data_IF_565010750548
#
_entry.id   IF_565010750548
#
_cell.length_a   1.000
_cell.length_b   1.000
_cell.length_c   1.000
_cell.angle_alpha   90.00
_cell.angle_beta   90.00
_cell.angle_gamma   90.00
#
_symmetry.space_group_name_H-M   'P 1'
#
loop_
_entity.id
_entity.type
_entity.pdbx_description
1 polymer ?
#
# COMPACT_ATOMS: atom_id res chain seq x y z
N UNK A 1 25.14 -7.42 -26.96
CA UNK A 1 23.60 -8.41 -26.42
C UNK A 1 22.82 -7.69 -25.62
N UNK A 2 21.90 -7.45 -25.73
CA UNK A 2 20.88 -6.57 -24.91
C UNK A 2 20.36 -7.98 -23.24
N UNK A 3 20.67 -8.47 -23.64
CA UNK A 3 20.03 -9.59 -22.35
C UNK A 3 18.99 -9.91 -22.09
N UNK A 4 18.51 -10.19 -23.23
CA UNK A 4 16.96 -10.91 -22.83
C UNK A 4 15.24 -9.85 -22.70
N UNK A 5 14.54 -10.50 -22.74
CA UNK A 5 13.47 -9.58 -22.37
C UNK A 5 13.14 -9.70 -20.75
N UNK A 6 12.32 -8.66 -20.45
CA UNK A 6 12.59 -8.83 -18.70
C UNK A 6 10.67 -9.23 -18.79
N UNK A 7 10.71 -9.52 -17.69
CA UNK A 7 9.57 -10.62 -17.36
C UNK A 7 8.00 -9.67 -17.51
N UNK A 8 8.50 -8.47 -17.53
CA UNK A 8 6.96 -7.92 -17.66
C UNK A 8 6.86 -7.17 -19.40
N UNK A 9 7.93 -7.79 -20.11
CA UNK A 9 8.20 -7.40 -21.69
C UNK A 9 6.83 -8.25 -22.03
N UNK A 10 6.02 -7.51 -23.37
CA UNK A 10 4.87 -8.05 -23.88
C UNK A 10 5.67 -8.41 -25.48
N UNK A 11 5.19 -9.90 -25.21
CA UNK A 11 5.77 -10.19 -26.33
C UNK A 11 4.58 -10.59 -27.88
N UNK A 12 3.35 -10.03 -27.38
CA UNK A 12 2.29 -9.56 -28.22
C UNK A 12 2.43 -8.44 -29.51
N UNK A 13 3.73 -7.69 -28.60
CA UNK A 13 3.80 -6.21 -29.73
C UNK A 13 5.01 -5.37 -29.31
N UNK A 14 5.76 -5.78 -30.61
CA UNK A 14 7.06 -5.21 -30.43
C UNK A 14 7.25 -4.20 -31.59
N UNK A 15 7.50 -3.20 -31.43
CA UNK A 15 7.38 -2.10 -32.53
C UNK A 15 8.89 -1.99 -33.34
N UNK A 16 8.75 -1.67 -34.50
CA UNK A 16 10.73 -1.47 -35.34
C UNK A 16 10.40 0.16 -35.81
N UNK A 17 11.36 1.16 -35.53
CA UNK A 17 10.90 2.17 -36.47
C UNK A 17 12.03 2.05 -37.21
N UNK A 18 12.06 2.06 -38.82
CA UNK A 18 13.37 2.34 -39.54
C UNK A 18 13.06 3.87 -39.96
N UNK A 19 14.15 4.26 -40.40
CA UNK A 19 14.28 5.42 -40.78
C UNK A 19 14.34 5.31 -42.14
N UNK A 20 13.49 6.03 -43.10
CA UNK A 20 13.93 6.40 -44.48
C UNK A 20 14.66 6.92 -44.86
N UNK A 21 16.04 6.47 -45.37
CA UNK A 21 17.04 6.95 -45.82
C UNK A 21 16.91 7.89 -47.56
N UNK A 22 16.40 8.87 -47.68
CA UNK A 22 16.60 9.17 -49.28
C UNK A 22 17.54 10.53 -49.71
N UNK A 23 19.28 10.29 -49.73
CA UNK A 23 19.94 11.12 -50.32
C UNK A 23 19.38 11.98 -51.38
N UNK A 24 19.04 11.18 -52.22
CA UNK A 24 19.15 11.87 -53.61
C UNK A 24 17.84 12.74 -53.59
N UNK A 25 16.63 12.90 -52.93
CA UNK A 25 15.77 13.71 -52.41
C UNK A 25 16.00 15.03 -52.03
N UNK A 26 15.16 15.87 -53.04
CA UNK A 26 15.39 17.10 -52.69
C UNK A 26 14.32 18.09 -52.03
N UNK A 27 13.26 17.01 -52.19
CA UNK A 27 12.19 17.50 -51.51
C UNK A 27 12.03 16.80 -50.41
N UNK A 28 10.99 18.18 -49.64
CA UNK A 28 10.90 17.88 -48.18
C UNK A 28 9.84 16.88 -48.28
N UNK A 29 9.80 15.48 -47.39
CA UNK A 29 8.73 14.33 -47.49
C UNK A 29 8.35 14.39 -46.13
N UNK A 30 7.49 14.70 -45.98
CA UNK A 30 6.52 14.40 -44.58
C UNK A 30 6.62 12.79 -43.99
N UNK A 31 6.83 12.06 -44.74
CA UNK A 31 7.37 11.12 -43.99
C UNK A 31 9.08 10.55 -43.30
N UNK A 32 9.10 10.38 -42.44
CA UNK A 32 10.41 10.52 -41.89
C UNK A 32 10.87 9.04 -40.85
N UNK A 33 9.81 8.13 -40.99
CA UNK A 33 9.85 7.17 -40.98
C UNK A 33 9.26 5.87 -41.27
N UNK A 34 9.28 5.09 -41.64
CA UNK A 34 8.41 3.44 -41.21
C UNK A 34 8.41 2.60 -39.96
N UNK A 35 7.28 2.21 -39.67
CA UNK A 35 6.71 1.40 -38.25
C UNK A 35 6.21 -0.20 -38.75
N UNK A 36 7.14 -0.94 -38.42
CA UNK A 36 6.54 -2.46 -38.48
C UNK A 36 6.59 -3.19 -36.93
N UNK A 37 4.61 -3.48 -36.78
CA UNK A 37 4.86 -4.18 -35.74
C UNK A 37 4.75 -5.78 -35.52
N UNK A 38 5.14 -6.29 -35.00
CA UNK A 38 5.66 -7.53 -34.42
C UNK A 38 5.20 -8.24 -33.66
N UNK A 39 4.39 -9.72 -33.64
CA UNK A 39 4.27 -10.40 -32.27
C UNK A 39 5.36 -11.47 -32.34
N UNK A 40 6.16 -11.89 -31.18
CA UNK A 40 6.94 -13.06 -30.68
C UNK A 40 6.14 -13.94 -30.35
N UNK A 41 6.76 -15.33 -31.28
CA UNK A 41 6.09 -16.73 -30.22
C UNK A 41 7.49 -17.39 -29.75
N UNK A 42 7.16 -18.46 -29.02
CA UNK A 42 8.57 -19.16 -28.15
C UNK A 42 9.62 -19.29 -28.98
N UNK A 43 10.61 -18.79 -28.44
CA UNK A 43 12.24 -18.75 -28.80
C UNK A 43 12.27 -17.14 -29.83
N UNK A 44 11.37 -16.05 -29.59
CA UNK A 44 11.23 -15.32 -29.96
C UNK A 44 11.83 -14.92 -31.26
N UNK A 45 10.45 -15.98 -32.10
CA UNK A 45 10.66 -16.24 -33.70
C UNK A 45 9.66 -14.88 -33.64
N UNK A 46 9.77 -13.79 -34.83
CA UNK A 46 8.85 -13.48 -35.31
C UNK A 46 7.61 -13.72 -35.67
N UNK A 47 6.42 -13.53 -35.80
CA UNK A 47 5.40 -14.33 -36.15
C UNK A 47 4.79 -13.13 -37.47
N UNK A 48 4.54 -14.13 -38.37
CA UNK A 48 4.15 -12.81 -39.22
C UNK A 48 4.81 -12.06 -40.14
N UNK A 49 5.91 -12.18 -40.12
CA UNK A 49 7.12 -11.64 -41.63
C UNK A 49 8.32 -12.66 -41.02
N UNK A 50 8.27 -13.89 -41.23
CA UNK A 50 9.66 -14.45 -41.66
C UNK A 50 10.76 -14.18 -42.32
N UNK A 51 11.89 -13.53 -41.73
CA UNK A 51 12.67 -13.12 -42.67
C UNK A 51 12.96 -11.72 -42.79
N UNK A 52 12.29 -11.17 -41.86
CA UNK A 52 12.40 -9.54 -41.65
C UNK A 52 13.89 -9.35 -40.54
N UNK A 53 14.82 -8.68 -41.46
CA UNK A 53 16.09 -8.73 -40.92
C UNK A 53 16.17 -7.02 -40.68
N UNK A 54 17.03 -6.77 -39.32
CA UNK A 54 17.02 -5.50 -38.46
C UNK A 54 18.03 -4.29 -39.85
N UNK A 55 17.82 -3.23 -39.68
CA UNK A 55 18.77 -2.50 -40.55
C UNK A 55 19.48 -1.80 -39.17
N UNK A 56 20.70 -1.39 -39.74
CA UNK A 56 21.63 0.16 -38.66
C UNK A 56 21.05 0.88 -38.44
N UNK A 57 20.48 1.73 -37.58
CA UNK A 57 19.82 2.87 -36.62
C UNK A 57 18.40 2.65 -36.75
N UNK A 58 17.89 1.34 -37.13
CA UNK A 58 16.88 0.56 -36.74
C UNK A 58 16.21 0.50 -34.86
N UNK A 59 14.91 1.09 -34.49
CA UNK A 59 14.90 1.64 -33.14
C UNK A 59 13.56 0.48 -33.00
N UNK A 60 14.31 -0.68 -31.80
CA UNK A 60 13.44 -1.49 -31.23
C UNK A 60 12.60 -1.08 -30.00
N UNK A 61 11.20 -1.28 -30.07
CA UNK A 61 10.69 -0.47 -28.97
C UNK A 61 9.47 -2.29 -28.34
N UNK A 62 10.29 -3.13 -27.28
CA UNK A 62 9.76 -3.40 -26.13
C UNK A 62 8.64 -3.20 -25.55
N UNK A 63 7.44 -3.58 -25.26
CA UNK A 63 6.29 -2.40 -24.64
C UNK A 63 6.50 -3.69 -23.01
N UNK A 64 6.13 -2.50 -21.88
CA UNK A 64 5.42 -3.58 -20.97
C UNK A 64 4.22 -4.02 -21.51
N UNK A 65 4.19 -5.57 -20.61
CA UNK A 65 2.81 -6.05 -21.19
C UNK A 65 1.91 -5.45 -20.52
N UNK A 66 0.70 -4.83 -20.83
CA UNK A 66 -0.52 -4.25 -20.03
C UNK A 66 -1.00 -5.74 -18.85
N UNK A 67 -0.95 -6.71 -19.20
CA UNK A 67 -1.71 -7.58 -18.60
C UNK A 67 -0.82 -8.32 -17.20
N UNK A 68 0.48 -7.82 -17.49
CA UNK A 68 1.58 -7.95 -16.75
C UNK A 68 1.63 -7.47 -15.03
N UNK A 69 1.41 -8.16 -14.03
CA UNK A 69 1.39 -7.73 -12.73
C UNK A 69 2.84 -8.18 -12.00
N UNK A 70 3.36 -7.28 -11.21
CA UNK A 70 4.57 -8.05 -9.85
C UNK A 70 3.30 -8.59 -8.88
N UNK A 71 4.04 -9.43 -8.31
CA UNK A 71 3.59 -10.13 -7.09
C UNK A 71 3.56 -9.15 -5.97
N UNK A 72 2.34 -8.99 -5.49
CA UNK A 72 1.98 -7.77 -4.59
C UNK A 72 1.93 -8.63 -3.23
N UNK A 73 2.51 -7.74 -1.49
CA UNK A 73 2.65 -9.04 -0.82
C UNK A 73 1.57 -7.57 0.14
N UNK A 74 1.22 -8.57 1.45
CA UNK A 74 0.47 -7.53 2.31
C UNK A 74 0.98 -8.54 3.47
N UNK A 75 1.18 -7.99 4.91
CA UNK A 75 1.50 -8.87 6.05
C UNK A 75 0.33 -8.48 7.16
N UNK A 76 -0.04 -9.92 8.26
CA UNK A 76 -0.74 -9.64 8.83
C UNK A 76 -0.20 -9.72 10.09
N UNK A 77 -0.18 -9.37 11.37
CA UNK A 77 0.79 -9.65 12.37
C UNK A 77 0.27 -9.91 14.07
N UNK A 78 0.53 -10.17 15.11
CA UNK A 78 -0.61 -9.79 16.36
C UNK A 78 -1.26 -11.72 16.76
N UNK A 79 -2.26 -11.64 17.16
CA UNK A 79 -3.15 -12.42 17.41
C UNK A 79 -3.71 -13.13 16.48
N UNK A 80 -3.08 -13.45 15.37
CA UNK A 80 -3.68 -14.75 14.58
C UNK A 80 -2.96 -15.83 14.47
N UNK A 81 -3.94 -17.08 13.87
CA UNK A 81 -3.02 -18.12 13.59
C UNK A 81 -1.66 -18.72 13.17
N UNK A 82 -1.81 -17.52 11.64
CA UNK A 82 -0.26 -17.68 11.01
C UNK A 82 -0.46 -16.45 10.31
N UNK A 83 0.15 -15.73 11.76
CA UNK A 83 1.06 -14.41 11.30
C UNK A 83 1.98 -14.56 10.00
N UNK A 84 2.20 -13.12 9.39
CA UNK A 84 3.32 -12.96 8.52
C UNK A 84 3.08 -12.22 6.90
N UNK A 85 4.05 -12.87 6.04
CA UNK A 85 3.36 -12.36 5.06
C UNK A 85 2.55 -12.88 3.61
N UNK A 86 1.66 -12.23 3.25
CA UNK A 86 1.15 -13.42 2.28
C UNK A 86 0.50 -12.32 1.33
N UNK A 87 0.77 -13.39 0.01
CA UNK A 87 0.97 -12.95 -1.29
C UNK A 87 -0.53 -12.32 -2.18
N UNK A 88 -0.95 -11.37 -2.39
CA UNK A 88 -2.07 -11.22 -2.99
C UNK A 88 -1.98 -11.94 -3.76
N UNK A 89 -2.98 -12.84 -4.12
CA UNK A 89 -4.04 -13.59 -5.17
C UNK A 89 -5.13 -12.17 -6.53
N UNK A 90 -5.44 -11.56 -5.80
CA UNK A 90 -6.76 -10.35 -6.87
C UNK A 90 -6.09 -9.45 -5.87
N UNK A 91 -6.49 -7.97 -7.18
CA UNK A 91 -6.45 -6.54 -6.57
C UNK A 91 -7.85 -6.16 -5.82
N UNK A 92 -8.59 -7.00 -5.46
CA UNK A 92 -9.88 -6.60 -5.00
C UNK A 92 -9.76 -7.50 -3.72
N UNK A 93 -8.46 -8.44 -3.23
CA UNK A 93 -8.27 -8.43 -1.76
C UNK A 93 -8.74 -7.72 -0.65
N UNK A 94 -9.54 -8.30 0.43
CA UNK A 94 -9.76 -7.85 1.41
C UNK A 94 -9.52 -8.12 2.77
N UNK A 95 -9.31 -7.59 3.77
CA UNK A 95 -9.29 -7.88 5.11
C UNK A 95 -9.69 -8.85 5.70
N UNK A 96 -10.94 -9.32 5.01
CA UNK A 96 -11.24 -10.63 5.86
C UNK A 96 -10.84 -11.69 4.86
N UNK A 97 -10.71 -11.50 3.83
CA UNK A 97 -9.55 -12.94 2.72
C UNK A 97 -8.17 -12.62 3.39
N UNK A 98 -7.73 -11.59 3.60
CA UNK A 98 -6.42 -11.99 4.60
C UNK A 98 -6.17 -12.81 5.78
N UNK A 99 -7.44 -12.21 6.46
CA UNK A 99 -7.65 -12.89 8.18
C UNK A 99 -8.12 -14.53 7.99
N UNK A 100 -8.74 -14.43 6.69
CA UNK A 100 -9.26 -15.79 6.60
C UNK A 100 -8.00 -17.18 6.26
N UNK A 101 -7.22 -15.92 5.40
CA UNK A 101 -5.85 -16.62 4.41
C UNK A 101 -4.82 -17.07 5.76
N UNK A 102 -4.88 -16.52 6.87
CA UNK A 102 -4.21 -16.77 8.28
C UNK A 102 -4.48 -17.18 9.05
N UNK A 103 -5.69 -18.28 8.60
CA UNK A 103 -6.58 -18.95 9.34
C UNK A 103 -7.01 -18.61 10.69
N UNK A 104 -7.46 -17.40 10.45
CA UNK A 104 -8.31 -16.61 11.57
C UNK A 104 -7.46 -15.99 12.95
N UNK A 105 -8.61 -15.03 13.62
CA UNK A 105 -7.91 -14.80 14.84
C UNK A 105 -7.87 -15.32 16.30
N UNK A 106 -6.40 -15.20 16.59
CA UNK A 106 -7.08 -16.21 18.17
C UNK A 106 -7.70 -16.18 18.89
N UNK A 107 -8.02 -16.71 20.18
CA UNK A 107 -9.07 -16.47 21.27
C UNK A 107 -9.13 -15.43 22.03
N UNK A 108 -7.63 -14.76 21.97
CA UNK A 108 -7.19 -13.58 22.47
C UNK A 108 -6.95 -12.08 21.94
N UNK A 109 -7.80 -12.62 20.73
CA UNK A 109 -7.44 -11.55 19.73
C UNK A 109 -8.51 -10.30 20.38
N UNK A 110 -8.04 -8.91 19.69
CA UNK A 110 -8.80 -8.09 20.19
C UNK A 110 -9.21 -7.04 18.70
N UNK A 111 -9.99 -7.20 18.30
CA UNK A 111 -10.63 -7.34 16.78
C UNK A 111 -10.82 -5.65 16.99
N UNK A 112 -11.77 -5.05 17.77
CA UNK A 112 -11.47 -3.73 17.76
C UNK A 112 -10.43 -2.55 17.83
N UNK A 113 -9.58 -3.70 18.55
CA UNK A 113 -8.31 -2.69 18.53
C UNK A 113 -7.52 -2.85 17.34
N UNK A 114 -7.77 -3.79 16.45
CA UNK A 114 -7.21 -4.05 15.03
C UNK A 114 -6.72 -2.53 14.39
N UNK A 115 -5.00 -2.45 13.67
CA UNK A 115 -4.92 -1.24 12.92
C UNK A 115 -4.46 -1.74 11.23
N UNK A 116 -4.88 -1.10 10.62
CA UNK A 116 -3.87 -1.34 8.87
C UNK A 116 -2.81 -0.28 9.57
N UNK A 117 -1.55 -0.80 8.62
CA UNK A 117 -0.94 0.08 8.26
C UNK A 117 -0.42 0.60 7.04
N UNK A 118 -0.42 1.53 6.24
CA UNK A 118 -0.35 1.48 4.69
C UNK A 118 0.91 2.49 4.26
N UNK A 119 1.50 1.65 3.23
CA UNK A 119 2.23 2.62 2.89
C UNK A 119 1.58 4.10 1.86
N UNK A 120 1.99 5.56 2.30
CA UNK A 120 1.57 6.42 1.69
C UNK A 120 2.04 6.49 -0.11
N UNK A 121 1.05 6.72 -1.05
CA UNK A 121 1.38 6.93 -1.95
C UNK A 121 2.34 8.23 -2.50
N UNK A 122 2.73 8.76 -3.80
CA UNK A 122 3.07 9.58 -3.66
C UNK A 122 1.79 10.98 -3.60
N UNK A 123 0.81 10.54 -3.97
CA UNK A 123 -0.10 11.79 -3.90
C UNK A 123 -0.68 11.82 -2.83
N UNK A 124 -0.71 10.77 -1.58
CA UNK A 124 -1.06 11.25 -0.20
C UNK A 124 0.51 12.33 0.79
N UNK A 125 1.19 11.38 -0.06
CA UNK A 125 2.49 12.12 0.61
C UNK A 125 2.27 13.80 0.25
N UNK A 126 2.33 14.05 -0.91
CA UNK A 126 2.20 15.31 -1.06
C UNK A 126 1.05 16.31 -0.74
N UNK A 127 -0.09 15.35 -0.34
CA UNK A 127 -1.00 16.12 0.72
C UNK A 127 -0.81 16.34 1.73
N UNK A 128 0.13 15.25 2.62
CA UNK A 128 0.23 15.07 4.04
C UNK A 128 1.40 16.72 3.89
N UNK A 129 2.32 16.68 3.30
CA UNK A 129 3.50 18.05 3.11
C UNK A 129 2.56 18.91 2.88
N UNK A 130 1.72 19.02 2.32
CA UNK A 130 0.46 20.81 2.22
C UNK A 130 0.17 20.56 3.48
N UNK A 131 -0.46 20.09 3.95
CA UNK A 131 -1.11 19.97 5.29
C UNK A 131 -0.29 20.66 6.30
N UNK A 132 1.20 19.65 6.93
CA UNK A 132 1.93 20.37 7.18
C UNK A 132 2.56 21.83 6.94
N UNK A 133 2.33 22.03 5.35
CA UNK A 133 3.33 23.53 5.33
C UNK A 133 1.68 24.52 5.59
N UNK A 134 1.02 24.16 5.56
CA UNK A 134 -0.32 25.17 6.16
C UNK A 134 -0.07 25.46 7.80
N UNK A 135 -0.02 24.22 8.65
CA UNK A 135 -0.27 23.87 9.92
C UNK A 135 1.20 24.48 10.49
N UNK A 136 2.60 24.33 9.44
CA UNK A 136 3.67 25.35 9.99
C UNK A 136 3.24 26.89 9.89
N UNK A 137 2.62 27.48 8.71
CA UNK A 137 2.39 28.73 8.81
C UNK A 137 1.36 29.29 9.87
N UNK A 138 0.34 28.54 10.49
CA UNK A 138 -0.45 28.87 11.47
C UNK A 138 0.29 28.71 12.99
N UNK A 139 1.09 27.77 12.64
CA UNK A 139 1.77 27.45 14.34
C UNK A 139 2.90 27.62 14.44
N UNK A 140 3.72 27.92 13.63
CA UNK A 140 5.31 28.34 12.96
C UNK A 140 6.29 27.05 12.78
N UNK A 141 7.02 27.07 12.40
CA UNK A 141 8.27 25.95 11.84
C UNK A 141 8.72 25.20 13.22
N UNK A 142 9.06 25.97 13.92
CA UNK A 142 9.83 25.33 15.47
C UNK A 142 8.60 24.21 16.16
N UNK A 143 7.46 25.14 15.78
CA UNK A 143 6.42 23.89 16.93
C UNK A 143 5.96 22.97 15.97
N UNK A 144 5.59 22.54 14.38
CA UNK A 144 6.00 21.75 14.08
C UNK A 144 7.01 20.45 14.23
N UNK A 145 8.40 20.79 13.84
CA UNK A 145 9.49 20.33 14.13
C UNK A 145 9.64 19.74 16.03
N UNK A 146 8.98 20.34 16.56
CA UNK A 146 8.90 20.02 18.16
C UNK A 146 8.48 18.72 18.60
N UNK A 147 7.05 18.57 17.87
CA UNK A 147 5.67 17.93 17.77
C UNK A 147 6.44 16.68 17.04
N UNK A 148 7.46 16.66 16.25
CA UNK A 148 7.60 15.82 15.07
C UNK A 148 6.79 15.36 13.75
N UNK A 149 6.12 16.57 13.44
CA UNK A 149 5.17 16.11 12.45
C UNK A 149 5.68 16.42 11.46
N UNK A 150 5.84 15.14 10.44
CA UNK A 150 6.57 15.08 9.33
C UNK A 150 5.43 14.53 8.49
N UNK A 151 6.77 14.57 6.91
CA UNK A 151 5.46 12.88 5.97
C UNK A 151 6.04 11.92 5.83
N UNK A 152 5.45 10.99 6.66
CA UNK A 152 5.61 9.55 7.01
C UNK A 152 5.31 8.94 5.34
N UNK A 153 6.67 7.72 5.25
CA UNK A 153 6.06 6.66 4.29
C UNK A 153 5.11 6.18 4.66
N UNK A 154 4.24 5.88 5.61
CA UNK A 154 3.24 5.06 6.41
C UNK A 154 2.35 5.84 6.84
N UNK A 155 1.02 5.47 6.66
CA UNK A 155 0.38 6.07 8.19
C UNK A 155 -0.82 5.07 8.31
N UNK A 156 -1.24 5.25 9.79
CA UNK A 156 -2.89 4.27 10.25
C UNK A 156 -3.65 4.32 9.28
N UNK A 157 -4.69 3.35 8.82
CA UNK A 157 -6.31 3.71 8.60
C UNK A 157 -6.70 3.04 9.70
N UNK A 158 -7.75 3.47 9.97
CA UNK A 158 -8.66 3.36 11.30
C UNK A 158 -9.58 1.87 10.17
N UNK A 159 -9.70 0.75 11.03
CA UNK A 159 -10.72 -0.54 10.57
C UNK A 159 -11.56 -0.86 11.61
N UNK A 160 -12.71 -1.68 11.36
CA UNK A 160 -13.24 -2.35 11.84
C UNK A 160 -13.60 -3.78 11.57
N UNK A 161 -12.61 -4.05 11.87
CA UNK A 161 -12.44 -5.86 12.11
C UNK A 161 -13.24 -6.65 12.26
N UNK A 162 -13.95 -6.49 13.06
CA UNK A 162 -15.32 -6.90 13.75
C UNK A 162 -16.43 -7.03 12.44
N UNK A 163 -16.71 -5.83 12.21
CA UNK A 163 -17.81 -5.78 10.91
C UNK A 163 -17.10 -6.33 10.09
N UNK A 164 -15.58 -6.36 9.28
CA UNK A 164 -15.56 -6.92 8.08
C UNK A 164 -15.60 -8.15 8.38
N UNK A 165 -15.21 -9.11 9.77
CA UNK A 165 -15.55 -10.54 9.55
C UNK A 165 -17.15 -11.01 9.21
N UNK A 166 -17.74 -10.14 9.94
CA UNK A 166 -19.12 -10.31 10.07
C UNK A 166 -19.67 -9.79 8.51
N UNK A 167 -19.26 -9.06 8.05
CA UNK A 167 -20.03 -8.85 6.62
C UNK A 167 -19.04 -8.49 5.41
N UNK A 168 -18.58 -10.14 5.01
CA UNK A 168 -17.36 -9.57 4.27
C UNK A 168 -17.81 -8.65 2.70
N UNK A 169 -17.02 -7.98 2.04
CA UNK A 169 -17.54 -7.34 0.90
C UNK A 169 -18.17 -6.10 1.37
N UNK A 170 -18.77 -5.90 2.68
CA UNK A 170 -19.36 -4.78 3.11
C UNK A 170 -18.43 -4.17 3.46
N UNK A 171 -18.70 -2.42 3.59
CA UNK A 171 -18.25 -0.94 3.69
C UNK A 171 -16.86 -1.14 4.49
N UNK A 172 -17.29 -2.19 5.68
CA UNK A 172 -16.16 -2.23 6.72
C UNK A 172 -15.14 -3.05 6.50
N UNK A 173 -15.15 -4.05 5.19
CA UNK A 173 -14.16 -4.46 4.80
C UNK A 173 -13.31 -4.11 3.43
N UNK A 174 -12.25 -3.34 4.11
CA UNK A 174 -11.47 -2.43 3.22
C UNK A 174 -10.62 -3.63 2.36
N UNK A 175 -10.23 -2.94 0.94
CA UNK A 175 -9.22 -3.33 -0.46
C UNK A 175 -8.01 -3.50 0.14
N UNK A 176 -7.53 -4.23 0.50
CA UNK A 176 -6.29 -3.89 0.84
C UNK A 176 -4.62 -3.92 -0.29
N UNK A 177 -3.91 -3.48 -0.02
CA UNK A 177 -2.96 -2.74 -1.10
C UNK A 177 -1.32 -3.39 -0.64
N UNK A 178 -0.47 -3.27 -1.60
CA UNK A 178 0.94 -3.71 -2.00
C UNK A 178 0.97 -3.18 -0.99
N UNK A 179 2.11 -3.53 0.63
CA UNK A 179 2.79 -3.24 1.23
C UNK A 179 1.70 -3.15 3.14
N UNK A 180 0.65 -3.19 2.89
CA UNK A 180 -0.29 -3.35 3.88
C UNK A 180 0.03 -4.24 4.78
N UNK A 181 0.23 -3.50 6.19
CA UNK A 181 0.25 -4.42 7.43
C UNK A 181 -0.96 -4.67 8.18
N UNK A 182 -1.47 -5.12 8.51
CA UNK A 182 -2.86 -5.68 9.42
C UNK A 182 -2.24 -6.01 11.20
N UNK A 183 -2.29 -5.25 12.00
CA UNK A 183 -2.29 -5.67 13.38
C UNK A 183 -2.95 -5.78 14.06
N UNK A 184 -3.27 -6.93 14.76
CA UNK A 184 -4.55 -7.61 15.51
C UNK A 184 -3.66 -7.75 16.84
N UNK A 185 -3.96 -6.52 18.26
CA UNK A 185 -3.59 -6.49 19.37
C UNK A 185 -4.32 -7.99 20.24
N UNK A 186 -3.17 -7.96 21.09
CA UNK A 186 -4.10 -8.88 22.13
C UNK A 186 -5.33 -8.33 23.13
N UNK A 187 -6.21 -8.89 23.28
CA UNK A 187 -7.25 -8.58 24.63
C UNK A 187 -6.22 -8.74 26.04
N UNK A 188 -5.94 -7.82 26.14
CA UNK A 188 -5.54 -7.55 27.32
C UNK A 188 -6.41 -7.96 29.24
N UNK A 189 -7.57 -7.36 29.09
CA UNK A 189 -8.68 -7.12 29.81
C UNK A 189 -8.18 -6.14 30.75
N UNK A 190 -7.72 -5.07 30.37
CA UNK A 190 -7.10 -4.08 31.07
C UNK A 190 -7.41 -2.76 30.45
N UNK A 191 -7.46 -1.79 31.68
CA UNK A 191 -7.91 -0.19 31.36
C UNK A 191 -6.74 0.28 31.94
N UNK A 192 -5.86 0.83 31.05
CA UNK A 192 -5.07 1.99 30.89
C UNK A 192 -5.78 3.53 31.86
N UNK A 193 -5.17 3.93 33.03
CA UNK A 193 -5.47 5.37 32.95
C UNK A 193 -3.94 6.62 33.47
N UNK A 194 -4.61 7.39 32.59
CA UNK A 194 -2.96 8.63 32.28
C UNK A 194 -3.50 9.79 32.41
N UNK A 195 -2.65 10.18 33.04
CA UNK A 195 -2.92 11.71 32.39
C UNK A 195 -2.78 12.63 34.06
N UNK A 196 -4.09 13.58 33.91
CA UNK A 196 -3.93 14.20 35.63
C UNK A 196 -4.61 13.46 36.48
N UNK A 197 -4.08 12.82 36.44
CA UNK A 197 -4.49 11.60 38.22
C UNK A 197 -3.28 11.08 38.92
N UNK A 198 -4.10 11.08 40.04
CA UNK A 198 -3.07 10.86 41.23
C UNK A 198 -1.72 9.77 41.04
N UNK A 199 -2.17 8.50 40.37
CA UNK A 199 -1.28 7.34 40.15
C UNK A 199 -1.71 7.02 39.02
N UNK A 200 -1.10 7.51 37.51
CA UNK A 200 -0.83 6.61 36.33
C UNK A 200 -1.24 5.06 36.70
N UNK A 201 -1.89 4.21 36.43
CA UNK A 201 -2.04 2.95 36.60
C UNK A 201 -2.62 2.45 35.04
N UNK A 202 -2.46 0.66 35.43
CA UNK A 202 -3.20 -0.08 34.42
C UNK A 202 -4.46 -1.11 35.71
N UNK A 203 -5.16 -0.86 35.37
CA UNK A 203 -6.19 -2.07 36.04
C UNK A 203 -6.88 -2.94 35.47
N UNK A 204 -7.59 -4.15 35.98
CA UNK A 204 -8.24 -5.33 35.08
C UNK A 204 -9.40 -4.18 34.76
N UNK A 205 -9.76 -4.82 33.34
CA UNK A 205 -11.52 -4.40 33.08
C UNK A 205 -12.36 -4.81 33.81
N UNK A 206 -13.45 -4.43 34.25
CA UNK A 206 -14.68 -4.96 34.71
C UNK A 206 -15.75 -4.63 34.26
N UNK A 207 -16.53 -5.31 33.23
CA UNK A 207 -17.59 -5.29 32.82
C UNK A 207 -18.54 -4.41 33.31
N UNK A 208 -19.46 -3.54 33.23
CA UNK A 208 -20.31 -2.33 33.59
C UNK A 208 -19.99 -1.60 34.77
N UNK A 209 -18.61 -1.22 34.80
CA UNK A 209 -18.02 0.06 35.41
C UNK A 209 -17.67 0.83 34.61
N UNK A 210 -18.24 2.29 35.08
CA UNK A 210 -17.61 3.78 34.52
C UNK A 210 -16.42 4.27 34.87
N UNK A 211 -16.25 5.71 34.26
CA UNK A 211 -15.48 6.23 33.97
C UNK A 211 -15.02 6.37 35.67
N UNK A 212 -15.81 6.74 36.59
CA UNK A 212 -15.34 7.22 37.59
C UNK A 212 -14.86 5.78 38.47
N UNK A 213 -15.46 4.86 38.19
CA UNK A 213 -14.85 3.98 39.31
C UNK A 213 -12.99 3.49 38.64
N UNK A 214 -12.81 3.86 37.42
CA UNK A 214 -11.51 3.45 37.05
C UNK A 214 -10.61 4.53 37.42
N UNK A 215 -11.43 5.76 37.29
CA UNK A 215 -10.36 6.90 38.24
C UNK A 215 -9.88 6.86 39.76
N UNK A 216 -11.32 6.20 40.40
CA UNK A 216 -10.51 6.03 41.79
C UNK A 216 -10.15 5.03 41.96
N UNK A 217 -9.98 3.74 41.01
CA UNK A 217 -8.46 3.23 40.87
C UNK A 217 -7.10 3.65 40.89
N UNK A 218 -7.11 4.93 40.45
CA UNK A 218 -6.04 5.94 40.48
C UNK A 218 -5.94 6.88 41.09
N UNK A 219 -6.26 6.96 42.33
CA UNK A 219 -6.66 7.83 43.11
C UNK A 219 -7.04 9.39 43.25
N UNK A 220 -8.49 9.21 41.83
CA UNK A 220 -8.88 10.54 41.97
C UNK A 220 -8.14 11.20 40.72
N UNK A 221 -8.73 12.58 40.52
CA UNK A 221 -7.81 13.46 39.95
C UNK A 221 -6.56 14.14 40.83
N UNK A 222 -5.75 14.34 40.06
CA UNK A 222 -4.66 15.28 40.50
C UNK A 222 -4.63 16.44 40.69
N UNK A 223 -4.05 17.48 41.32
CA UNK A 223 -4.15 19.23 42.03
C UNK A 223 -4.20 20.00 40.68
N UNK A 224 -3.33 19.38 39.23
CA UNK A 224 -3.87 20.03 38.07
C UNK A 224 -4.55 19.67 37.12
N UNK A 225 -5.93 18.89 37.42
CA UNK A 225 -6.48 18.57 36.54
C UNK A 225 -7.35 19.47 36.49
N UNK A 226 -7.60 19.79 35.03
CA UNK A 226 -9.28 20.72 34.85
C UNK A 226 -10.21 19.96 34.84
N UNK A 227 -11.01 20.39 36.01
CA UNK A 227 -12.14 20.10 35.96
C UNK A 227 -13.05 20.70 34.87
#
# INVERSE_FOLDING_TARGET
QAGGLKEAASTVRIDVSRRIKNPRSTADNDTIGQMYTFSLKDGFVIDGQPGFILEPYDQVYVRRSPGYQAQQNVAIEGEILFGGNYAMTSREERLSDLVNKAGGPTSLAYLRGAKLTRVASAGEKKRMGDVIRLMSRQLGEAMIDSLGIGVEDTFTVGIDLEKALTNPKGNADLVLREGDVVFIPKNTNTVTINGAVMVPNTVSYMKGKDVDYYLNQAGGYSDNAKK
#
